data_IF_121509115293
#
_entry.id   IF_121509115293
#
_cell.length_a   1.000
_cell.length_b   1.000
_cell.length_c   1.000
_cell.angle_alpha   90.00
_cell.angle_beta   90.00
_cell.angle_gamma   90.00
#
_symmetry.space_group_name_H-M   'P 1'
#
loop_
_entity.id
_entity.type
_entity.pdbx_description
1 polymer ?
#
# COMPACT_ATOMS: atom_id res chain seq x y z
N UNK A 1 -8.44 -6.68 -5.95
CA UNK A 1 -9.76 -7.69 -5.88
C UNK A 1 -9.28 -9.33 -6.34
N UNK A 2 -9.15 -9.89 -7.87
CA UNK A 2 -8.66 -10.87 -7.99
C UNK A 2 -7.45 -11.75 -7.37
N UNK A 3 -5.91 -10.80 -7.38
CA UNK A 3 -5.26 -11.10 -6.41
C UNK A 3 -5.00 -11.13 -5.58
N UNK A 4 -5.65 -10.14 -4.60
CA UNK A 4 -5.67 -10.72 -3.08
C UNK A 4 -6.74 -11.87 -3.11
N UNK A 5 -7.92 -12.25 -3.31
CA UNK A 5 -8.37 -12.94 -3.76
C UNK A 5 -7.57 -14.54 -3.92
N UNK A 6 -6.74 -14.24 -5.15
CA UNK A 6 -5.65 -15.60 -5.31
C UNK A 6 -4.90 -15.90 -4.02
N UNK A 7 -4.65 -15.10 -3.23
CA UNK A 7 -3.86 -14.77 -2.31
C UNK A 7 -4.41 -15.25 -1.14
N UNK A 8 -5.67 -16.00 -0.69
CA UNK A 8 -6.26 -16.56 -0.26
C UNK A 8 -7.14 -15.59 1.27
N UNK A 9 -7.21 -14.40 0.72
CA UNK A 9 -7.70 -12.81 1.53
C UNK A 9 -9.39 -12.86 1.39
N UNK A 10 -10.07 -13.04 2.31
CA UNK A 10 -11.67 -12.85 1.61
C UNK A 10 -11.83 -11.17 1.62
N UNK A 11 -12.70 -10.67 0.53
CA UNK A 11 -12.46 -9.68 -0.53
C UNK A 11 -13.90 -9.71 -0.61
N UNK A 12 -13.95 -8.28 0.06
CA UNK A 12 -15.57 -7.06 -0.46
C UNK A 12 -15.12 -6.33 -1.48
N UNK A 13 -15.62 -5.97 -2.27
CA UNK A 13 -15.78 -4.69 -3.55
C UNK A 13 -16.72 -4.18 -3.34
N UNK A 14 -16.14 -2.88 -3.08
CA UNK A 14 -17.11 -2.07 -3.14
C UNK A 14 -17.09 -0.66 -4.75
N UNK A 15 -18.40 -0.72 -5.30
CA UNK A 15 -19.10 0.16 -6.35
C UNK A 15 -19.86 0.80 -5.84
N UNK A 16 -19.39 1.98 -7.45
CA UNK A 16 -21.23 3.23 -7.82
C UNK A 16 -22.12 2.21 -8.53
N UNK A 17 -23.52 2.80 -8.05
CA UNK A 17 -24.74 2.29 -8.96
C UNK A 17 -24.35 2.31 -9.98
N UNK A 18 -23.70 2.60 -10.83
CA UNK A 18 -23.65 2.95 -12.11
C UNK A 18 -22.16 2.95 -12.52
N UNK A 19 -21.08 1.60 -12.70
CA UNK A 19 -19.89 1.51 -12.96
C UNK A 19 -19.54 2.05 -14.15
N UNK A 20 -18.48 3.15 -14.21
CA UNK A 20 -17.80 3.38 -15.93
C UNK A 20 -17.20 2.20 -15.93
N UNK A 21 -16.75 0.88 -16.13
CA UNK A 21 -15.68 -0.04 -16.13
C UNK A 21 -15.84 -0.21 -17.86
N UNK A 22 -14.85 -0.23 -18.76
CA UNK A 22 -15.29 -0.47 -20.37
C UNK A 22 -15.09 -1.90 -20.50
N UNK A 23 -13.32 -2.06 -19.64
CA UNK A 23 -13.11 -3.98 -19.58
C UNK A 23 -13.96 -5.05 -18.67
N UNK A 24 -15.25 -4.59 -19.03
CA UNK A 24 -16.03 -5.45 -18.03
C UNK A 24 -15.92 -7.12 -17.83
N UNK A 25 -15.55 -7.37 -18.96
CA UNK A 25 -15.50 -9.17 -18.52
C UNK A 25 -14.34 -9.74 -17.97
N UNK A 26 -13.73 -8.15 -17.64
CA UNK A 26 -11.84 -8.86 -16.23
C UNK A 26 -12.40 -7.68 -15.06
N UNK A 27 -13.53 -7.27 -15.62
CA UNK A 27 -14.35 -6.53 -13.88
C UNK A 27 -15.31 -7.15 -13.26
N UNK A 28 -15.07 -7.16 -11.51
CA UNK A 28 -16.14 -7.43 -10.65
C UNK A 28 -17.21 -6.75 -10.52
N UNK A 29 -17.14 -5.39 -11.20
CA UNK A 29 -18.00 -4.34 -11.11
C UNK A 29 -18.91 -4.56 -12.19
N UNK A 30 -18.53 -5.89 -12.95
CA UNK A 30 -20.03 -6.03 -13.89
C UNK A 30 -21.26 -6.91 -12.75
N UNK A 31 -20.81 -7.10 -11.89
CA UNK A 31 -21.92 -7.90 -10.96
C UNK A 31 -23.14 -7.18 -10.75
N UNK A 32 -22.62 -5.29 -10.31
CA UNK A 32 -23.36 -4.76 -10.59
C UNK A 32 -24.73 -4.51 -11.27
N UNK A 33 -24.63 -5.19 -12.17
CA UNK A 33 -25.47 -5.02 -13.83
C UNK A 33 -26.05 -6.20 -13.38
N UNK A 34 -25.27 -7.32 -13.17
CA UNK A 34 -25.77 -8.86 -14.05
C UNK A 34 -26.58 -9.85 -12.77
N UNK A 35 -25.67 -9.00 -11.07
CA UNK A 35 -25.90 -9.84 -10.33
C UNK A 35 -24.65 -10.56 -9.70
N UNK A 36 -23.86 -11.02 -10.88
CA UNK A 36 -22.85 -12.05 -10.55
C UNK A 36 -21.91 -11.42 -11.87
N UNK A 37 -20.48 -11.98 -11.75
CA UNK A 37 -19.75 -11.55 -12.68
C UNK A 37 -18.41 -12.80 -12.41
N UNK A 38 -18.08 -13.25 -13.55
CA UNK A 38 -17.26 -14.12 -13.12
C UNK A 38 -15.35 -13.88 -14.38
N UNK A 39 -14.19 -13.28 -13.37
CA UNK A 39 -12.87 -13.15 -14.16
C UNK A 39 -12.31 -14.21 -13.89
N UNK A 40 -11.49 -14.70 -15.04
CA UNK A 40 -10.76 -15.76 -14.79
C UNK A 40 -10.95 -16.57 -13.81
N UNK A 41 -12.31 -17.66 -13.88
CA UNK A 41 -12.80 -18.69 -13.13
C UNK A 41 -12.94 -18.55 -11.14
N UNK A 42 -12.97 -17.25 -11.13
CA UNK A 42 -13.26 -16.44 -9.59
C UNK A 42 -14.74 -15.42 -9.97
N UNK A 43 -15.84 -16.05 -8.87
CA UNK A 43 -16.94 -15.57 -9.20
C UNK A 43 -16.89 -14.07 -7.96
N UNK A 44 -17.51 -13.30 -8.42
CA UNK A 44 -18.08 -12.01 -7.94
C UNK A 44 -19.65 -12.07 -7.82
N UNK A 45 -20.09 -11.76 -6.50
CA UNK A 45 -21.69 -11.63 -6.43
C UNK A 45 -22.21 -10.64 -5.62
N UNK A 46 -23.05 -9.78 -6.23
CA UNK A 46 -23.62 -8.65 -5.84
C UNK A 46 -24.49 -9.41 -4.37
N UNK A 47 -24.40 -8.17 -3.02
CA UNK A 47 -24.71 -8.20 -2.07
C UNK A 47 -25.28 -6.81 -2.03
N UNK A 48 -26.28 -6.81 -1.21
CA UNK A 48 -27.24 -5.82 -0.77
C UNK A 48 -26.52 -5.17 0.80
N UNK A 49 -26.47 -6.14 1.77
CA UNK A 49 -25.66 -5.55 3.36
C UNK A 49 -24.49 -6.30 3.57
N UNK A 50 -23.90 -6.30 4.91
CA UNK A 50 -23.13 -6.86 5.51
C UNK A 50 -23.41 -8.39 5.85
N UNK A 51 -24.64 -8.96 6.64
CA UNK A 51 -24.76 -10.53 6.46
C UNK A 51 -24.73 -11.18 4.89
N UNK A 52 -25.26 -10.49 3.88
CA UNK A 52 -25.29 -11.34 2.62
C UNK A 52 -23.80 -11.24 1.98
N UNK A 53 -23.00 -10.31 2.14
CA UNK A 53 -21.50 -10.20 2.17
C UNK A 53 -20.60 -11.39 2.97
N UNK A 54 -21.00 -11.64 3.89
CA UNK A 54 -20.28 -12.90 5.03
C UNK A 54 -20.73 -13.90 4.29
N UNK A 55 -21.93 -14.45 3.98
CA UNK A 55 -22.66 -15.73 3.54
C UNK A 55 -21.92 -16.14 2.40
N UNK A 56 -21.07 -15.02 1.40
CA UNK A 56 -20.53 -14.99 0.12
C UNK A 56 -18.98 -15.50 0.14
N UNK A 57 -18.84 -14.64 1.50
CA UNK A 57 -17.47 -15.13 1.61
C UNK A 57 -17.24 -16.47 2.69
N UNK A 58 -18.48 -16.91 3.21
CA UNK A 58 -17.94 -18.42 3.66
C UNK A 58 -17.83 -19.68 2.20
N UNK A 59 -18.65 -18.98 0.90
CA UNK A 59 -18.56 -20.12 -0.35
C UNK A 59 -17.85 -19.81 -0.88
N UNK A 60 -15.96 -19.01 -0.35
CA UNK A 60 -15.02 -18.50 -1.12
C UNK A 60 -15.24 -17.77 -2.48
N UNK A 61 -16.43 -16.86 -2.39
CA UNK A 61 -16.31 -16.02 -3.31
C UNK A 61 -15.93 -14.50 -2.90
N UNK A 62 -15.84 -13.65 -3.93
CA UNK A 62 -15.92 -12.27 -4.09
C UNK A 62 -17.29 -11.34 -3.75
N UNK A 63 -17.46 -10.89 -3.01
CA UNK A 63 -18.87 -10.10 -2.45
C UNK A 63 -18.59 -8.64 -2.95
N UNK A 64 -19.52 -8.27 -3.63
CA UNK A 64 -19.44 -7.09 -4.65
C UNK A 64 -20.90 -6.13 -3.76
N UNK A 65 -20.50 -5.06 -3.64
CA UNK A 65 -22.02 -4.24 -3.09
C UNK A 65 -21.87 -2.77 -3.61
N UNK A 66 -22.65 -2.22 -3.82
CA UNK A 66 -23.23 -0.90 -4.39
C UNK A 66 -23.08 -0.20 -2.96
N UNK A 67 -21.64 0.61 -2.96
CA UNK A 67 -21.32 1.42 -1.43
C UNK A 67 -20.41 2.42 -2.11
N UNK A 68 -20.56 3.43 -2.71
CA UNK A 68 -19.48 4.54 -2.88
C UNK A 68 -18.96 4.96 -1.79
N UNK A 69 -18.99 5.07 -0.78
CA UNK A 69 -18.70 5.61 0.45
C UNK A 69 -17.61 4.57 1.33
N UNK A 70 -17.59 3.05 0.88
CA UNK A 70 -16.99 1.83 1.61
C UNK A 70 -17.94 2.55 2.99
N UNK A 71 -19.03 2.32 3.37
CA UNK A 71 -19.37 2.45 4.69
C UNK A 71 -19.57 1.24 5.25
N UNK A 72 -19.37 0.29 4.49
CA UNK A 72 -19.69 -1.34 4.99
C UNK A 72 -18.31 -1.81 5.61
N UNK A 73 -17.24 -1.22 5.15
CA UNK A 73 -15.86 -1.19 6.12
C UNK A 73 -16.27 -1.03 8.26
N UNK A 74 -17.30 0.28 8.05
CA UNK A 74 -17.58 0.30 9.58
C UNK A 74 -18.58 -1.16 10.23
N UNK A 75 -18.66 -2.02 9.77
CA UNK A 75 -19.01 -3.56 9.99
C UNK A 75 -18.30 -4.32 9.43
N UNK A 76 -17.58 -4.30 8.94
CA UNK A 76 -16.34 -5.75 7.90
C UNK A 76 -14.91 -5.55 9.01
N UNK A 77 -14.67 -4.40 9.11
CA UNK A 77 -13.55 -3.99 10.05
C UNK A 77 -12.63 -4.62 9.56
N UNK A 78 -12.11 -4.21 7.87
CA UNK A 78 -11.14 -4.55 7.06
C UNK A 78 -9.69 -4.41 8.01
N UNK A 79 -8.70 -5.86 7.93
CA UNK A 79 -7.15 -5.26 7.80
C UNK A 79 -6.55 -4.37 7.22
N UNK A 80 -7.19 -4.93 5.81
CA UNK A 80 -6.90 -3.98 4.54
C UNK A 80 -7.85 -3.55 4.05
N UNK A 81 -7.78 -2.12 3.88
CA UNK A 81 -8.40 -0.89 2.37
C UNK A 81 -7.69 -0.91 1.46
N UNK A 82 -8.18 -1.32 0.25
CA UNK A 82 -7.09 -0.74 -0.90
C UNK A 82 -8.49 0.22 -1.80
N UNK A 83 -8.00 1.47 -1.58
CA UNK A 83 -8.48 2.14 -2.92
C UNK A 83 -8.07 2.26 -4.26
N UNK A 84 -8.92 1.91 -5.12
CA UNK A 84 -8.08 1.42 -6.60
C UNK A 84 -9.20 1.70 -7.42
N UNK A 85 -10.00 2.91 -6.72
CA UNK A 85 -11.25 4.25 -7.86
C UNK A 85 -9.75 4.33 -9.08
N UNK A 86 -9.13 5.02 -8.91
CA UNK A 86 -8.15 5.58 -9.74
C UNK A 86 -9.03 6.82 -10.50
N UNK A 87 -9.60 7.68 -9.20
CA UNK A 87 -9.71 9.23 -9.81
C UNK A 87 -8.97 9.92 -10.44
N UNK A 88 -7.49 10.07 -9.71
CA UNK A 88 -6.27 11.08 -10.48
C UNK A 88 -6.58 11.80 -9.03
N UNK A 89 -6.95 11.45 -8.12
CA UNK A 89 -7.27 12.27 -7.36
C UNK A 89 -7.79 11.64 -5.68
N UNK A 90 -7.88 11.66 -4.41
CA UNK A 90 -7.97 10.93 -3.18
C UNK A 90 -9.41 11.74 -3.10
N UNK A 91 -10.86 10.79 -3.24
CA UNK A 91 -11.65 10.81 -2.85
C UNK A 91 -12.29 10.82 -1.90
N UNK A 92 -11.74 10.93 -0.34
CA UNK A 92 -11.83 11.08 1.16
C UNK A 92 -11.55 9.88 1.45
N UNK A 93 -10.54 8.68 1.13
CA UNK A 93 -9.91 7.36 1.51
C UNK A 93 -8.72 8.09 3.10
N UNK A 94 -9.16 8.04 3.93
CA UNK A 94 -7.99 8.24 4.83
C UNK A 94 -6.91 6.79 5.49
N UNK A 95 -5.33 7.14 5.95
CA UNK A 95 -4.84 6.16 6.94
C UNK A 95 -5.54 5.22 8.03
N UNK A 96 -6.57 6.13 8.58
CA UNK A 96 -7.68 5.24 9.53
C UNK A 96 -8.69 4.75 9.46
N UNK A 97 -8.98 4.19 8.21
CA UNK A 97 -9.65 3.84 7.24
C UNK A 97 -9.50 2.39 7.70
N UNK A 98 -8.31 1.50 7.54
CA UNK A 98 -8.30 0.29 8.03
C UNK A 98 -6.91 0.13 8.75
N UNK A 99 -6.63 -0.33 9.57
CA UNK A 99 -4.95 -0.85 9.86
C UNK A 99 -3.95 -0.64 9.08
N UNK A 100 -3.89 -1.13 7.78
CA UNK A 100 -3.56 -1.12 6.51
C UNK A 100 -4.23 -0.17 5.22
N UNK A 101 -3.81 0.64 4.70
CA UNK A 101 -3.97 1.23 3.88
C UNK A 101 -3.36 1.68 2.61
N UNK A 102 -3.86 1.04 1.42
CA UNK A 102 -3.02 1.24 0.30
C UNK A 102 -4.26 2.02 -0.71
N UNK A 103 -3.08 2.91 -1.18
CA UNK A 103 -3.70 3.51 -2.91
C UNK A 103 -3.20 3.25 -3.89
N UNK A 104 -4.00 3.28 -5.43
CA UNK A 104 -3.63 2.72 -6.20
C UNK A 104 -3.14 4.20 -6.99
N UNK A 105 -2.31 4.52 -7.55
CA UNK A 105 -1.66 5.70 -8.48
C UNK A 105 -1.80 6.87 -8.09
N UNK A 106 -1.87 8.13 -8.70
CA UNK A 106 -1.44 9.18 -8.21
C UNK A 106 -2.88 10.33 -7.70
N UNK A 107 -2.60 10.59 -6.59
CA UNK A 107 -3.94 11.56 -6.17
C UNK A 107 -3.93 11.28 -4.45
N UNK A 108 -2.86 10.03 -4.05
CA UNK A 108 -2.40 9.68 -2.50
C UNK A 108 -0.93 10.24 -2.61
N UNK A 109 -0.53 10.28 -1.36
CA UNK A 109 0.48 10.66 -0.49
C UNK A 109 0.58 9.68 0.73
N UNK A 110 1.21 8.51 0.22
CA UNK A 110 1.89 7.52 1.07
C UNK A 110 2.80 7.98 2.45
N UNK A 111 2.35 8.00 3.64
CA UNK A 111 2.58 8.13 4.80
C UNK A 111 1.91 9.67 5.39
N UNK A 112 1.38 9.87 4.59
CA UNK A 112 0.05 11.50 5.22
C UNK A 112 -1.35 10.62 4.80
N UNK A 113 -1.70 10.48 3.45
CA UNK A 113 -3.14 9.93 3.20
C UNK A 113 -3.67 8.43 3.50
N UNK A 114 -2.42 7.40 2.71
CA UNK A 114 -2.23 5.96 3.08
C UNK A 114 -1.45 5.93 3.80
N UNK A 115 -1.01 4.64 3.95
CA UNK A 115 0.28 3.95 4.28
C UNK A 115 1.00 3.00 3.45
N UNK A 116 0.54 3.10 1.92
CA UNK A 116 1.54 3.06 0.76
C UNK A 116 0.62 3.56 0.06
N UNK A 117 1.66 3.71 -1.27
CA UNK A 117 0.94 4.04 -2.92
C UNK A 117 1.56 2.61 -4.00
N UNK A 118 0.69 2.13 -4.78
CA UNK A 118 1.13 1.32 -5.84
C UNK A 118 1.46 2.05 -7.04
N UNK A 119 2.59 2.57 -7.32
CA UNK A 119 2.71 3.37 -9.23
C UNK A 119 2.21 2.28 -9.71
N UNK A 120 0.99 3.60 -10.29
CA UNK A 120 0.76 2.89 -11.70
C UNK A 120 0.62 3.44 -13.33
N UNK A 121 2.03 4.53 -13.43
CA UNK A 121 2.05 4.94 -14.65
C UNK A 121 3.42 3.57 -15.23
N UNK A 122 2.71 3.34 -16.71
CA UNK A 122 4.13 2.38 -16.92
C UNK A 122 5.37 3.38 -17.42
N UNK A 123 6.63 2.03 -17.36
CA UNK A 123 7.72 2.36 -17.16
C UNK A 123 8.43 1.76 -16.35
N UNK A 124 9.75 1.40 -16.24
CA UNK A 124 10.24 0.98 -15.36
C UNK A 124 9.84 0.87 -13.47
N UNK A 125 9.41 1.99 -13.04
CA UNK A 125 8.78 2.15 -12.05
C UNK A 125 6.91 1.76 -11.39
N UNK A 126 6.86 0.91 -12.87
CA UNK A 126 5.51 0.23 -12.56
C UNK A 126 5.14 -0.90 -12.20
N UNK A 127 4.55 -0.67 -10.96
CA UNK A 127 3.63 -1.33 -10.01
C UNK A 127 5.07 -1.33 -8.51
N UNK A 128 6.13 -0.27 -8.76
CA UNK A 128 6.67 0.16 -7.09
C UNK A 128 5.89 0.48 -5.85
N UNK A 129 6.30 0.03 -5.04
CA UNK A 129 5.46 0.14 -3.48
C UNK A 129 6.16 1.49 -3.03
N UNK A 130 5.56 2.60 -2.96
CA UNK A 130 6.10 3.61 -2.26
C UNK A 130 5.60 3.94 -0.79
N UNK A 131 6.25 4.00 -0.26
CA UNK A 131 5.96 3.94 1.61
C UNK A 131 5.68 5.51 1.89
N UNK A 132 6.65 6.23 1.70
CA UNK A 132 6.68 8.24 1.59
C UNK A 132 6.35 8.77 0.09
N UNK A 133 5.71 10.06 0.13
CA UNK A 133 5.76 10.69 -1.08
C UNK A 133 4.69 10.49 -1.86
N UNK A 134 4.70 10.33 -3.28
CA UNK A 134 3.41 10.64 -4.38
C UNK A 134 4.61 9.57 -5.07
N UNK A 135 3.64 9.33 -5.85
CA UNK A 135 3.46 8.79 -7.54
C UNK A 135 3.77 9.41 -8.36
N UNK A 136 4.40 8.61 -9.51
CA UNK A 136 4.42 9.78 -10.97
C UNK A 136 2.90 10.32 -11.32
N UNK A 137 2.99 12.21 -11.21
CA UNK A 137 1.52 12.51 -11.39
C UNK A 137 1.10 11.94 -12.65
N UNK A 138 -0.19 12.39 -13.00
CA UNK A 138 -1.12 11.88 -14.33
C UNK A 138 -0.60 12.50 -15.27
N UNK A 139 -0.16 11.90 -16.40
CA UNK A 139 0.18 12.84 -17.37
C UNK A 139 -0.93 13.04 -18.80
N UNK A 140 -2.05 12.37 -18.30
CA UNK A 140 -3.23 12.20 -19.14
C UNK A 140 -3.24 11.60 -20.28
N UNK A 141 -2.06 11.20 -20.86
CA UNK A 141 -1.55 10.42 -22.02
C UNK A 141 -1.76 8.81 -21.71
N UNK A 142 -2.86 8.03 -22.45
CA UNK A 142 -2.66 6.68 -22.71
C UNK A 142 -1.56 5.82 -22.94
N UNK A 143 -1.08 4.96 -22.46
CA UNK A 143 0.18 3.94 -22.67
C UNK A 143 -0.28 3.64 -24.04
N UNK A 144 0.91 3.59 -25.11
CA UNK A 144 1.44 2.66 -26.24
C UNK A 144 0.80 1.56 -26.11
N UNK A 145 -0.10 1.02 -27.21
CA UNK A 145 -0.29 -0.82 -27.04
C UNK A 145 -0.15 -0.74 -28.90
N UNK A 146 0.73 -1.58 -29.74
CA UNK A 146 0.57 -1.99 -30.70
C UNK A 146 0.78 -1.16 -31.97
N UNK A 147 1.62 0.31 -31.30
CA UNK A 147 1.90 1.76 -32.21
C UNK A 147 0.97 2.42 -32.18
N UNK A 148 0.09 2.33 -30.83
CA UNK A 148 -1.80 3.45 -31.23
C UNK A 148 -1.34 3.70 -29.97
N UNK A 149 -2.00 5.09 -29.78
CA UNK A 149 -2.50 5.49 -28.26
C UNK A 149 -3.81 5.99 -28.10
N UNK A 150 -4.03 6.90 -28.51
CA UNK A 150 -5.34 7.80 -28.87
C UNK A 150 -6.50 7.28 -29.54
N UNK A 151 -6.07 6.90 -30.39
CA UNK A 151 -6.57 6.11 -31.44
C UNK A 151 -7.32 4.80 -30.85
N UNK A 152 -6.98 3.94 -30.01
CA UNK A 152 -7.50 3.12 -29.26
C UNK A 152 -8.47 3.17 -28.76
N UNK A 153 -9.01 4.50 -28.29
CA UNK A 153 -9.87 4.87 -27.55
C UNK A 153 -10.83 5.12 -28.03
N UNK A 154 -11.95 4.82 -28.14
CA UNK A 154 -13.40 4.89 -28.35
C UNK A 154 -13.73 5.93 -27.21
N UNK A 155 -14.42 6.96 -27.45
CA UNK A 155 -14.81 7.92 -27.06
C UNK A 155 -16.37 8.85 -27.30
N UNK A 156 -17.31 8.90 -26.54
CA UNK A 156 -18.64 9.38 -26.78
C UNK A 156 -19.13 10.66 -27.38
N UNK A 157 -19.55 11.01 -28.95
CA UNK A 157 -19.88 11.50 -29.74
C UNK A 157 -20.67 12.14 -29.11
N UNK A 158 -21.53 12.26 -28.70
CA UNK A 158 -22.77 13.19 -27.42
C UNK A 158 -23.47 13.03 -26.53
N UNK A 159 -23.96 13.81 -25.87
CA UNK A 159 -24.36 13.25 -24.61
C UNK A 159 -25.82 12.70 -24.64
N UNK A 160 -25.84 12.01 -23.79
CA UNK A 160 -27.11 10.86 -23.81
C UNK A 160 -26.76 9.32 -23.35
N UNK A 161 -27.76 8.73 -23.36
CA UNK A 161 -27.55 7.19 -23.25
C UNK A 161 -26.94 6.54 -24.18
N UNK A 162 -25.72 5.79 -23.72
CA UNK A 162 -25.05 4.29 -24.35
C UNK A 162 -26.04 3.89 -25.53
N UNK A 163 -25.32 3.22 -26.13
CA UNK A 163 -25.92 2.01 -27.43
C UNK A 163 -25.05 1.50 -27.98
N UNK A 164 -24.55 0.39 -27.86
CA UNK A 164 -23.33 -0.42 -28.29
C UNK A 164 -24.28 -0.66 -29.30
N UNK A 165 -23.39 -0.93 -30.77
CA UNK A 165 -23.36 -1.56 -31.95
C UNK A 165 -22.76 -2.79 -32.20
N UNK A 166 -21.78 -3.00 -31.52
CA UNK A 166 -20.82 -3.98 -31.59
C UNK A 166 -20.52 -4.17 -30.13
N UNK A 167 -19.86 -5.62 -29.97
CA UNK A 167 -19.62 -6.18 -28.94
C UNK A 167 -18.16 -6.33 -28.42
N UNK A 168 -17.70 -7.12 -27.04
CA UNK A 168 -16.25 -6.92 -27.16
C UNK A 168 -15.89 -8.03 -27.35
N UNK A 169 -14.85 -8.05 -27.76
CA UNK A 169 -14.15 -9.57 -28.82
C UNK A 169 -14.66 -9.41 -30.49
N UNK A 170 -15.56 -8.88 -30.67
CA UNK A 170 -15.62 -8.33 -32.05
C UNK A 170 -14.52 -8.09 -32.59
N UNK A 171 -14.01 -8.68 -33.96
CA UNK A 171 -13.12 -7.72 -34.63
C UNK A 171 -13.77 -6.89 -35.77
N UNK A 172 -13.09 -5.12 -35.51
CA UNK A 172 -13.58 -4.65 -36.33
C UNK A 172 -12.68 -3.46 -37.31
N UNK A 173 -13.27 -2.77 -38.20
CA UNK A 173 -12.32 -2.18 -39.24
C UNK A 173 -12.47 -0.42 -38.99
N UNK A 174 -11.67 0.08 -39.46
CA UNK A 174 -11.36 1.51 -39.13
C UNK A 174 -12.70 2.41 -40.06
N UNK A 175 -13.57 2.80 -39.12
CA UNK A 175 -14.33 3.77 -40.17
C UNK A 175 -15.52 2.59 -39.70
N UNK A 176 -15.86 1.98 -38.97
CA UNK A 176 -17.03 0.71 -38.74
C UNK A 176 -17.65 1.56 -37.19
N UNK A 177 -19.22 1.22 -37.44
CA UNK A 177 -20.12 1.79 -36.09
C UNK A 177 -19.83 0.73 -34.97
N UNK A 178 -19.64 1.54 -33.80
CA UNK A 178 -19.26 0.71 -32.67
C UNK A 178 -20.53 0.79 -31.75
N UNK A 179 -20.78 2.34 -31.86
CA UNK A 179 -22.11 2.85 -30.68
C UNK A 179 -22.67 4.01 -31.41
N UNK A 180 -23.73 3.97 -30.54
CA UNK A 180 -24.54 5.59 -30.35
C UNK A 180 -24.47 6.26 -28.95
N UNK A 181 -24.49 7.30 -29.02
CA UNK A 181 -24.11 8.34 -27.67
C UNK A 181 -24.87 9.25 -28.07
N UNK A 182 -26.45 9.61 -27.34
CA UNK A 182 -27.03 10.80 -27.38
C UNK A 182 -27.47 10.80 -29.03
N UNK A 183 -27.89 9.76 -29.63
CA UNK A 183 -28.46 10.19 -31.05
C UNK A 183 -27.27 9.95 -31.78
N UNK A 184 -25.91 10.33 -31.20
CA UNK A 184 -25.01 10.34 -32.47
C UNK A 184 -24.06 9.52 -32.62
N UNK A 185 -23.70 8.63 -33.77
CA UNK A 185 -23.19 7.72 -33.71
C UNK A 185 -21.37 7.74 -33.77
N UNK A 186 -20.52 6.99 -33.39
CA UNK A 186 -19.04 6.75 -32.64
C UNK A 186 -18.47 5.43 -33.61
N UNK A 187 -17.41 5.92 -34.63
CA UNK A 187 -17.11 4.87 -35.14
C UNK A 187 -15.38 4.59 -34.72
N UNK A 188 -15.21 3.38 -34.93
CA UNK A 188 -13.50 2.75 -34.92
C UNK A 188 -12.35 3.97 -35.40
N UNK A 189 -11.38 4.21 -34.81
CA UNK A 189 -10.71 4.77 -35.96
C UNK A 189 -9.02 4.24 -35.95
N UNK A 190 -9.77 2.96 -36.15
CA UNK A 190 -8.71 1.65 -36.52
C UNK A 190 -8.91 0.28 -36.56
N UNK A 191 -8.10 -0.54 -37.39
CA UNK A 191 -8.39 -2.37 -36.99
C UNK A 191 -8.22 -2.56 -35.93
N UNK A 192 -8.95 -3.73 -35.75
CA UNK A 192 -8.54 -3.88 -34.49
C UNK A 192 -9.93 -5.05 -33.60
N UNK A 193 -9.57 -5.37 -32.08
CA UNK A 193 -10.34 -6.19 -31.54
C UNK A 193 -11.07 -5.29 -30.32
N UNK A 194 -12.45 -5.01 -30.26
CA UNK A 194 -12.79 -4.10 -28.91
C UNK A 194 -12.56 -4.98 -28.12
N UNK A 195 -11.94 -4.54 -26.83
CA UNK A 195 -11.28 -5.24 -25.81
C UNK A 195 -12.21 -4.91 -24.70
N UNK A 196 -12.90 -3.50 -24.64
CA UNK A 196 -13.67 -2.60 -23.73
C UNK A 196 -14.71 -2.04 -24.57
N UNK A 197 -15.95 -2.17 -23.72
CA UNK A 197 -16.91 -1.04 -23.83
C UNK A 197 -17.92 -1.10 -22.74
N UNK A 198 -18.59 0.08 -22.63
CA UNK A 198 -19.47 0.51 -21.24
C UNK A 198 -20.73 -0.33 -20.99
N UNK A 199 -21.33 -0.83 -20.27
CA UNK A 199 -22.58 -1.05 -20.18
C UNK A 199 -23.57 -0.09 -21.11
N UNK A 200 -24.52 -1.08 -21.53
CA UNK A 200 -25.69 -0.51 -22.63
C UNK A 200 -26.67 0.67 -21.75
N UNK A 201 -26.74 1.50 -22.13
CA UNK A 201 -27.74 2.05 -21.36
C UNK A 201 -27.29 3.33 -20.18
N UNK A 202 -26.30 3.41 -20.03
CA UNK A 202 -25.51 4.05 -19.16
C UNK A 202 -25.74 5.61 -19.95
N UNK A 203 -25.62 6.39 -18.87
CA UNK A 203 -25.44 7.99 -19.54
C UNK A 203 -24.45 8.45 -19.62
N UNK A 204 -23.86 8.96 -20.75
CA UNK A 204 -22.46 9.26 -20.95
C UNK A 204 -22.45 10.48 -21.49
N UNK A 205 -21.26 11.45 -21.11
CA UNK A 205 -20.82 13.18 -21.75
C UNK A 205 -20.24 12.80 -23.48
N UNK A 206 -20.44 13.89 -24.20
CA UNK A 206 -19.43 13.79 -25.09
C UNK A 206 -17.86 13.62 -24.61
N UNK A 207 -17.22 12.96 -25.13
CA UNK A 207 -15.30 12.84 -24.97
C UNK A 207 -15.17 11.74 -23.97
N UNK A 208 -16.32 11.57 -22.71
CA UNK A 208 -16.17 10.11 -22.26
C UNK A 208 -15.44 9.11 -22.59
N UNK A 209 -14.40 8.29 -22.19
CA UNK A 209 -14.07 7.04 -22.60
C UNK A 209 -15.10 5.98 -22.69
N UNK A 210 -15.69 5.27 -23.65
CA UNK A 210 -16.76 4.58 -23.78
C UNK A 210 -16.23 2.81 -23.66
N UNK A 211 -15.02 3.39 -24.41
CA UNK A 211 -14.57 1.30 -24.82
C UNK A 211 -12.99 1.60 -25.14
N UNK A 212 -12.26 0.52 -25.80
CA UNK A 212 -10.99 0.66 -26.14
C UNK A 212 -10.90 -0.45 -27.99
N UNK A 213 -10.27 -0.34 -28.67
CA UNK A 213 -10.18 -1.19 -29.57
C UNK A 213 -8.54 -1.86 -29.56
N UNK A 214 -8.15 -3.10 -29.89
CA UNK A 214 -7.03 -3.45 -29.36
C UNK A 214 -6.54 -3.76 -30.67
N UNK A 215 -5.65 -3.15 -31.38
CA UNK A 215 -5.09 -3.37 -33.15
C UNK A 215 -4.31 -5.11 -32.97
N UNK A 216 -3.42 -5.43 -31.77
CA UNK A 216 -3.54 -7.14 -31.84
C UNK A 216 -4.05 -7.77 -32.51
N UNK A 217 -5.93 -7.65 -32.55
CA UNK A 217 -6.85 -8.30 -33.05
C UNK A 217 -6.84 -9.71 -32.31
N UNK A 218 -6.11 -9.60 -31.30
CA UNK A 218 -6.35 -11.21 -30.25
C UNK A 218 -7.71 -11.37 -29.09
N UNK A 219 -8.79 -12.30 -29.27
CA UNK A 219 -9.80 -12.12 -28.68
C UNK A 219 -9.69 -12.48 -27.73
N UNK A 220 -8.58 -13.26 -27.27
CA UNK A 220 -8.02 -14.06 -25.59
C UNK A 220 -8.08 -12.99 -24.90
N UNK A 221 -7.55 -11.67 -25.55
CA UNK A 221 -6.82 -10.72 -24.89
C UNK A 221 -8.36 -9.34 -24.17
N UNK A 222 -9.45 -10.06 -24.31
CA UNK A 222 -10.21 -9.28 -24.05
C UNK A 222 -10.75 -9.55 -22.67
N UNK A 223 -10.61 -11.28 -22.42
CA UNK A 223 -10.93 -11.87 -21.30
C UNK A 223 -10.01 -12.22 -20.41
N UNK A 224 -8.56 -11.72 -20.62
CA UNK A 224 -7.38 -11.76 -19.84
C UNK A 224 -7.24 -10.28 -19.11
N UNK A 225 -6.97 -10.47 -17.48
CA UNK A 225 -6.85 -9.16 -16.82
C UNK A 225 -5.11 -8.92 -17.52
N UNK A 226 -4.95 -7.94 -17.23
CA UNK A 226 -4.51 -6.98 -18.00
C UNK A 226 -2.40 -7.35 -17.42
N UNK A 227 -1.62 -7.39 -17.99
CA UNK A 227 -0.40 -7.53 -17.55
C UNK A 227 -0.07 -6.15 -16.31
N UNK A 228 -0.38 -4.92 -16.70
CA UNK A 228 -0.38 -3.60 -15.86
C UNK A 228 -1.20 -4.14 -14.35
N UNK A 229 -2.72 -4.92 -14.74
CA UNK A 229 -3.26 -4.98 -13.66
C UNK A 229 -2.84 -5.95 -12.71
N UNK A 230 -2.42 -7.58 -13.32
CA UNK A 230 -1.75 -8.61 -12.69
C UNK A 230 -0.15 -8.08 -11.62
N UNK A 231 0.73 -6.61 -12.46
CA UNK A 231 1.86 -6.95 -11.73
C UNK A 231 1.17 -5.95 -10.60
N UNK A 232 0.16 -4.59 -10.62
CA UNK A 232 -0.34 -3.89 -9.60
C UNK A 232 -0.97 -4.87 -8.47
N UNK A 233 -1.51 -5.68 -8.93
CA UNK A 233 -2.33 -6.71 -8.17
C UNK A 233 -1.27 -7.32 -7.18
N UNK A 234 0.04 -8.19 -7.98
CA UNK A 234 0.98 -8.44 -7.07
C UNK A 234 1.47 -8.04 -6.35
N UNK A 235 1.73 -6.87 -6.37
CA UNK A 235 2.43 -5.71 -5.64
C UNK A 235 1.68 -4.99 -4.52
N UNK A 236 0.35 -5.26 -4.83
CA UNK A 236 -1.23 -5.13 -3.49
C UNK A 236 -0.74 -6.43 -2.18
N UNK A 237 -0.45 -7.47 -3.02
CA UNK A 237 -0.61 -8.54 -2.30
C UNK A 237 0.54 -8.52 -1.71
N UNK A 238 2.01 -8.32 -2.31
CA UNK A 238 3.28 -8.47 -1.82
C UNK A 238 3.10 -7.11 -0.33
N UNK A 239 2.91 -6.08 -0.59
CA UNK A 239 2.93 -5.16 0.42
C UNK A 239 2.27 -5.60 1.35
N UNK A 240 0.83 -6.45 0.93
CA UNK A 240 -0.32 -6.29 2.57
C UNK A 240 0.35 -7.82 3.22
N UNK A 241 1.02 -9.02 2.48
CA UNK A 241 1.85 -10.46 2.84
C UNK A 241 2.60 -9.52 3.76
N UNK A 242 3.68 -8.94 3.63
CA UNK A 242 4.84 -8.21 3.98
C UNK A 242 4.81 -7.39 5.27
N UNK A 243 3.04 -6.88 5.25
CA UNK A 243 2.85 -5.81 6.15
C UNK A 243 1.80 -6.57 7.08
N UNK A 244 0.86 -7.42 6.87
CA UNK A 244 0.05 -8.31 8.06
C UNK A 244 1.44 -9.14 9.07
N UNK A 245 2.95 -9.79 8.03
CA UNK A 245 3.66 -10.11 9.29
C UNK A 245 4.55 -9.02 10.25
N UNK A 246 4.30 -7.86 9.88
CA UNK A 246 5.09 -7.13 10.39
C UNK A 246 4.38 -6.99 11.93
N UNK A 247 3.20 -7.72 12.68
CA UNK A 247 2.77 -8.03 13.86
C UNK A 247 3.47 -8.25 14.63
N UNK A 248 4.32 -9.37 14.00
CA UNK A 248 5.52 -10.12 14.72
C UNK A 248 7.18 -9.36 15.31
N UNK A 249 6.67 -8.16 14.68
CA UNK A 249 7.92 -6.90 15.02
C UNK A 249 7.43 -5.94 15.91
N UNK A 250 8.43 -5.53 16.57
CA UNK A 250 8.51 -4.48 17.26
C UNK A 250 9.47 -3.18 16.92
N UNK A 251 9.13 -1.49 16.81
CA UNK A 251 9.94 -0.80 16.19
C UNK A 251 10.02 0.26 17.74
N UNK A 252 11.02 -0.01 18.13
CA UNK A 252 11.66 0.80 19.50
C UNK A 252 12.26 2.53 19.52
N UNK A 253 11.98 2.81 19.26
CA UNK A 253 12.41 4.80 19.10
C UNK A 253 13.05 5.15 20.72
N UNK A 254 14.33 5.22 20.38
CA UNK A 254 15.03 5.72 21.33
C UNK A 254 15.41 7.06 21.43
N UNK A 255 14.85 7.78 22.04
CA UNK A 255 14.23 9.33 22.48
C UNK A 255 14.60 10.29 23.63
N UNK A 256 15.67 8.92 24.48
CA UNK A 256 15.77 9.94 25.52
C UNK A 256 17.34 10.06 26.18
N UNK A 257 18.03 10.06 25.28
CA UNK A 257 19.64 10.83 25.28
C UNK A 257 19.76 11.90 25.49
N UNK A 258 20.86 12.28 26.45
CA UNK A 258 21.43 14.11 26.85
C UNK A 258 21.59 14.62 26.02
N UNK A 259 21.82 14.91 24.74
CA UNK A 259 22.63 15.43 23.58
C UNK A 259 23.77 16.01 24.38
N UNK A 260 24.38 15.51 25.18
CA UNK A 260 25.25 16.51 25.71
C UNK A 260 26.58 17.48 25.38
N UNK A 261 26.91 16.99 24.16
CA UNK A 261 27.86 17.57 22.97
C UNK A 261 27.09 18.82 22.19
N UNK A 262 26.05 19.07 22.28
CA UNK A 262 25.11 19.79 21.45
C UNK A 262 25.00 20.88 22.50
N UNK A 263 24.49 21.34 24.20
CA UNK A 263 24.71 22.17 24.63
C UNK A 263 23.13 22.75 24.36
N UNK A 264 21.91 21.96 23.88
CA UNK A 264 20.71 21.83 23.56
C UNK A 264 20.11 20.43 23.46
N UNK A 265 18.65 20.44 23.22
CA UNK A 265 18.71 19.04 22.87
C UNK A 265 18.33 18.81 21.04
N UNK A 266 19.08 18.51 20.70
CA UNK A 266 19.20 18.22 19.64
C UNK A 266 17.90 17.41 18.83
N UNK A 267 16.67 16.50 19.58
CA UNK A 267 15.68 15.90 18.89
C UNK A 267 14.29 16.50 19.11
N UNK A 268 14.52 17.97 19.53
CA UNK A 268 14.10 18.83 19.19
C UNK A 268 14.17 20.48 18.69
N UNK A 269 15.19 20.40 18.00
CA UNK A 269 15.47 21.54 16.75
C UNK A 269 14.86 21.30 15.68
N UNK A 270 14.60 22.07 15.42
CA UNK A 270 14.19 22.24 13.65
C UNK A 270 15.08 21.96 12.59
N UNK A 271 14.45 20.67 11.95
CA UNK A 271 14.91 20.35 10.30
C UNK A 271 13.74 20.69 9.23
N UNK A 272 14.43 20.53 8.08
CA UNK A 272 13.49 20.89 7.37
C UNK A 272 12.15 21.04 7.61
N UNK A 273 11.62 21.61 8.08
CA UNK A 273 9.63 22.24 8.15
C UNK A 273 9.10 20.90 9.28
N UNK A 274 9.91 20.50 10.39
CA UNK A 274 9.57 20.10 11.15
C UNK A 274 10.91 19.76 12.27
N UNK A 275 10.52 19.28 13.96
CA UNK A 275 11.29 18.85 14.96
C UNK A 275 11.59 17.65 14.16
N UNK A 276 13.20 17.35 14.50
CA UNK A 276 13.99 15.98 14.34
C UNK A 276 13.37 14.33 14.73
N UNK A 277 13.20 14.42 15.77
CA UNK A 277 11.88 13.50 16.13
C UNK A 277 10.66 13.28 15.79
N UNK A 278 10.33 14.27 14.94
CA UNK A 278 9.29 14.32 14.14
C UNK A 278 9.25 13.33 12.75
N UNK A 279 10.66 13.62 12.19
CA UNK A 279 10.61 12.48 10.75
C UNK A 279 10.60 11.66 11.57
N UNK A 280 11.68 11.04 12.03
CA UNK A 280 11.51 9.46 12.53
C UNK A 280 9.86 9.06 12.86
N UNK A 281 9.15 9.31 13.71
CA UNK A 281 7.70 9.15 14.31
C UNK A 281 7.47 8.78 12.55
N UNK A 282 7.05 10.53 11.81
CA UNK A 282 6.21 10.27 9.97
C UNK A 282 7.06 9.13 9.51
N UNK A 283 8.54 8.25 9.73
CA UNK A 283 8.34 7.11 8.97
C UNK A 283 8.22 5.83 9.29
N UNK A 284 7.97 5.76 10.75
CA UNK A 284 6.97 4.24 11.97
C UNK A 284 5.69 4.58 11.19
N UNK A 285 4.87 5.23 10.89
CA UNK A 285 3.93 5.72 10.45
C UNK A 285 3.19 4.44 9.80
N UNK A 286 4.51 4.32 8.92
CA UNK A 286 3.65 3.25 7.98
C UNK A 286 4.12 2.01 8.43
N UNK A 287 3.97 1.41 9.03
CA UNK A 287 4.38 0.29 9.56
C UNK A 287 3.30 0.23 10.86
N UNK A 288 1.89 0.00 10.80
CA UNK A 288 0.93 0.72 11.87
C UNK A 288 0.77 -0.81 12.64
N UNK A 289 1.16 -2.27 12.11
CA UNK A 289 0.95 -3.31 12.63
C UNK A 289 1.84 -3.85 13.35
N UNK A 290 2.77 -3.09 13.46
CA UNK A 290 4.04 -3.07 14.41
C UNK A 290 3.43 -3.06 16.13
N UNK A 291 4.35 -3.76 16.72
CA UNK A 291 4.53 -3.00 18.07
C UNK A 291 5.05 -1.91 18.13
N UNK A 292 5.25 -0.41 18.52
CA UNK A 292 5.22 0.74 18.63
C UNK A 292 5.95 1.11 20.10
N UNK A 293 6.82 1.74 20.26
CA UNK A 293 7.23 1.77 21.85
C UNK A 293 8.21 3.37 21.36
N UNK A 294 7.90 3.85 22.18
CA UNK A 294 8.75 5.28 22.20
C UNK A 294 9.24 4.99 23.43
N UNK A 295 10.87 5.18 23.45
CA UNK A 295 11.31 4.87 24.83
C UNK A 295 12.29 6.92 24.96
N UNK A 296 11.60 7.66 25.76
CA UNK A 296 11.68 9.05 25.87
C UNK A 296 11.81 9.86 27.45
N UNK A 297 12.21 10.87 27.91
CA UNK A 297 11.81 11.97 28.61
C UNK A 297 11.35 12.93 28.69
N UNK A 298 11.28 13.31 27.34
CA UNK A 298 10.60 14.73 26.79
C UNK A 298 9.32 14.63 26.65
N UNK A 299 8.76 15.66 27.51
CA UNK A 299 7.23 15.67 27.16
C UNK A 299 6.28 15.77 25.43
N UNK A 300 6.85 16.34 25.33
CA UNK A 300 6.95 16.84 23.67
C UNK A 300 6.89 15.68 22.41
N UNK A 301 7.75 14.56 22.72
CA UNK A 301 7.67 13.24 22.05
C UNK A 301 6.98 12.53 22.76
N UNK A 302 6.87 12.15 23.55
CA UNK A 302 5.50 11.35 24.61
C UNK A 302 4.33 11.94 23.89
N UNK A 303 3.91 13.16 23.63
CA UNK A 303 2.54 13.66 23.17
C UNK A 303 2.65 13.16 22.03
N UNK A 304 3.22 13.41 20.91
CA UNK A 304 3.62 12.96 19.70
C UNK A 304 4.09 11.41 19.58
N UNK A 305 4.02 11.02 20.10
CA UNK A 305 4.25 9.76 19.72
C UNK A 305 2.67 8.75 20.36
N UNK A 306 2.25 9.58 21.69
CA UNK A 306 0.71 8.59 21.88
C UNK A 306 0.02 9.77 21.11
N UNK A 307 0.14 10.79 20.55
CA UNK A 307 -0.93 11.15 19.39
C UNK A 307 -1.00 9.65 18.06
N UNK A 308 -0.14 9.23 17.76
CA UNK A 308 0.30 8.08 16.72
C UNK A 308 -0.17 6.84 17.07
N UNK A 309 -0.73 6.69 18.14
CA UNK A 309 -1.08 5.43 19.48
C UNK A 309 0.43 4.61 19.50
N UNK A 310 1.24 5.18 20.07
CA UNK A 310 2.42 4.17 20.22
C UNK A 310 2.25 4.57 22.36
N UNK A 311 2.92 2.99 22.47
CA UNK A 311 3.43 2.78 23.74
C UNK A 311 4.37 4.21 24.09
N UNK A 312 4.37 4.48 25.00
CA UNK A 312 5.56 5.14 26.17
C UNK A 312 5.79 4.61 27.00
N UNK A 313 7.28 4.62 27.30
CA UNK A 313 7.85 4.45 28.36
C UNK A 313 8.70 5.72 28.91
N UNK A 314 9.00 5.92 29.82
CA UNK A 314 9.67 7.49 30.11
C UNK A 314 11.09 6.76 31.05
N UNK A 315 12.06 7.21 30.32
CA UNK A 315 13.44 7.31 30.92
C UNK A 315 14.07 8.18 31.75
N UNK A 316 14.26 8.17 32.68
CA UNK A 316 14.81 9.20 33.79
C UNK A 316 15.91 9.08 34.25
N UNK A 317 16.37 7.82 34.01
CA UNK A 317 17.80 8.08 34.54
C UNK A 317 18.76 7.59 33.03
N UNK A 318 18.83 8.47 32.43
CA UNK A 318 20.01 8.42 30.85
C UNK A 318 21.21 8.54 30.98
N UNK A 319 21.53 8.36 32.58
CA UNK A 319 23.47 8.21 33.12
C UNK A 319 23.28 6.88 33.08
N UNK A 320 22.15 5.87 33.01
CA UNK A 320 22.63 4.59 32.72
C UNK A 320 22.95 3.99 31.66
N UNK A 321 23.29 4.96 30.36
CA UNK A 321 23.27 4.56 29.13
C UNK A 321 22.80 4.16 27.86
N UNK A 322 22.48 3.94 27.33
CA UNK A 322 21.78 3.43 25.97
C UNK A 322 21.51 2.21 26.13
N UNK A 323 21.92 1.29 26.93
CA UNK A 323 21.77 -0.15 27.11
C UNK A 323 20.52 -0.06 28.13
N UNK A 324 20.22 0.94 29.21
CA UNK A 324 18.56 1.28 29.76
C UNK A 324 17.90 1.17 28.95
N UNK A 325 17.67 2.54 27.75
CA UNK A 325 16.81 2.46 27.12
C UNK A 325 16.34 1.20 26.34
N UNK A 326 17.14 0.74 25.84
CA UNK A 326 17.26 -0.53 25.55
C UNK A 326 16.15 -1.47 26.21
N UNK A 327 16.99 -1.95 26.80
CA UNK A 327 15.67 -2.94 28.07
C UNK A 327 14.43 -2.18 28.47
N UNK A 328 14.34 -1.00 28.80
CA UNK A 328 12.89 -0.46 28.46
C UNK A 328 11.78 -0.49 27.46
N UNK A 329 12.71 -0.29 26.51
CA UNK A 329 11.87 -0.16 24.96
C UNK A 329 11.30 -2.04 24.91
N UNK A 330 12.65 -2.79 24.80
CA UNK A 330 12.21 -4.42 24.83
C UNK A 330 11.24 -4.99 25.81
N UNK A 331 11.55 -4.26 27.20
CA UNK A 331 10.71 -4.72 28.12
C UNK A 331 8.73 -4.68 27.67
N UNK A 332 8.64 -3.58 27.07
CA UNK A 332 7.52 -2.70 27.12
C UNK A 332 6.83 -3.56 25.97
N UNK A 333 7.42 -3.55 25.27
CA UNK A 333 7.49 -4.26 23.77
C UNK A 333 6.98 -5.76 23.91
N UNK A 334 7.50 -6.50 24.82
CA UNK A 334 6.90 -8.09 25.39
C UNK A 334 6.00 -7.92 26.06
N UNK A 335 6.05 -7.11 26.96
CA UNK A 335 4.64 -7.19 27.77
C UNK A 335 3.42 -6.73 26.75
N UNK A 336 3.23 -6.09 25.85
CA UNK A 336 2.65 -5.92 24.47
C UNK A 336 2.19 -7.30 23.97
N UNK A 337 3.05 -7.69 23.41
CA UNK A 337 3.52 -9.07 22.40
C UNK A 337 4.48 -9.51 22.88
N UNK A 338 4.32 -10.84 23.67
CA UNK A 338 4.91 -11.88 24.17
C UNK A 338 5.15 -12.66 22.97
N UNK A 339 4.60 -12.64 21.60
CA UNK A 339 4.98 -13.73 20.90
C UNK A 339 6.25 -12.79 20.02
N UNK A 340 6.51 -11.45 20.19
CA UNK A 340 7.23 -10.93 18.90
C UNK A 340 9.04 -12.05 18.67
N UNK A 341 8.95 -12.14 17.09
CA UNK A 341 10.33 -12.81 16.33
C UNK A 341 11.18 -11.62 16.49
N UNK A 342 11.14 -10.36 16.45
CA UNK A 342 12.25 -9.13 16.41
C UNK A 342 11.77 -7.86 17.35
N UNK A 343 12.52 -7.41 17.06
CA UNK A 343 12.89 -5.93 17.63
C UNK A 343 13.74 -4.94 16.73
N UNK A 344 12.99 -3.99 16.00
CA UNK A 344 14.18 -2.51 15.64
C UNK A 344 14.55 -1.70 16.37
N UNK A 345 15.61 -1.54 16.50
CA UNK A 345 15.99 0.19 17.37
C UNK A 345 16.13 0.99 16.50
N UNK A 346 15.82 2.39 16.46
CA UNK A 346 15.77 3.29 15.87
C UNK A 346 16.01 4.59 16.93
N UNK A 347 17.18 5.38 16.45
CA UNK A 347 17.58 6.48 17.03
C UNK A 347 16.82 7.55 16.04
N UNK A 348 16.83 8.78 16.79
CA UNK A 348 15.90 9.97 16.10
C UNK A 348 17.00 10.93 15.45
N UNK A 349 18.17 10.51 15.65
CA UNK A 349 18.98 11.68 14.75
C UNK A 349 19.70 11.31 13.60
N UNK A 350 19.07 10.41 12.93
CA UNK A 350 18.86 9.91 11.76
C UNK A 350 17.84 10.56 10.34
N UNK A 351 18.05 11.87 10.29
CA UNK A 351 16.44 12.58 9.03
C UNK A 351 16.74 11.92 8.06
N UNK A 352 18.17 11.32 7.35
CA UNK A 352 17.88 10.98 5.84
C UNK A 352 17.42 9.42 5.89
N UNK A 353 17.30 8.46 6.82
CA UNK A 353 16.35 7.23 6.70
C UNK A 353 15.33 7.53 6.20
N UNK A 354 14.72 6.77 5.57
CA UNK A 354 13.75 5.93 5.39
C UNK A 354 12.56 5.40 5.42
N UNK A 355 11.37 5.17 5.05
CA UNK A 355 10.50 4.06 5.34
C UNK A 355 10.93 3.21 4.73
N UNK A 356 11.01 3.00 3.29
CA UNK A 356 11.24 2.20 2.74
C UNK A 356 12.70 1.33 3.09
N UNK A 357 13.93 1.80 3.91
CA UNK A 357 15.04 1.31 4.26
C UNK A 357 14.34 0.18 5.57
N UNK A 358 13.26 0.68 6.30
CA UNK A 358 12.54 -0.03 7.57
C UNK A 358 11.83 -1.07 7.32
N UNK A 359 11.18 -0.88 5.94
CA UNK A 359 10.44 -1.86 5.19
C UNK A 359 11.74 -3.12 4.69
N UNK A 360 12.89 -2.74 4.12
CA UNK A 360 13.83 -3.82 3.88
C UNK A 360 14.44 -4.40 4.93
N UNK A 361 14.60 -3.29 5.83
CA UNK A 361 15.08 -4.37 7.07
C UNK A 361 14.21 -5.59 7.66
N UNK A 362 13.09 -4.80 7.85
CA UNK A 362 11.77 -6.05 8.49
C UNK A 362 11.86 -7.62 7.16
N UNK A 363 11.87 -7.19 5.92
CA UNK A 363 11.83 -8.20 5.23
C UNK A 363 12.73 -8.83 5.15
N UNK A 364 13.97 -8.39 5.41
CA UNK A 364 15.17 -9.02 5.68
C UNK A 364 15.38 -10.28 6.90
N UNK A 365 14.91 -9.34 7.60
CA UNK A 365 14.61 -10.04 9.39
C UNK A 365 13.29 -11.32 9.29
N UNK A 366 12.58 -11.20 8.29
CA UNK A 366 11.35 -11.76 8.17
C UNK A 366 11.78 -13.02 7.52
N UNK A 367 12.77 -13.05 6.32
CA UNK A 367 13.64 -14.22 4.97
C UNK A 367 14.83 -14.78 6.21
N UNK A 368 15.40 -14.39 6.76
CA UNK A 368 16.67 -15.10 7.73
C UNK A 368 16.07 -14.61 9.08
N UNK A 369 15.56 -15.72 9.71
CA UNK A 369 15.81 -15.52 10.90
C UNK A 369 16.81 -16.10 11.60
N UNK A 370 16.99 -15.48 12.98
CA UNK A 370 18.42 -15.89 13.66
C UNK A 370 19.17 -14.57 13.18
N UNK A 371 18.99 -13.57 12.74
CA UNK A 371 19.79 -13.00 12.15
C UNK A 371 19.80 -11.65 12.81
N UNK A 372 21.25 -10.52 12.68
CA UNK A 372 21.14 -9.41 13.01
C UNK A 372 20.85 -8.53 11.83
N UNK A 373 19.85 -7.64 11.67
CA UNK A 373 20.25 -6.75 10.26
C UNK A 373 20.60 -5.26 10.81
N UNK A 374 21.60 -4.80 10.25
CA UNK A 374 22.00 -3.96 10.17
C UNK A 374 21.54 -2.76 9.18
N UNK A 375 21.17 -1.69 9.46
CA UNK A 375 21.33 -0.25 8.48
C UNK A 375 22.73 -0.39 8.03
N UNK A 376 23.50 0.66 6.59
CA UNK A 376 24.98 0.73 6.49
C UNK A 376 24.97 1.62 5.06
N UNK A 377 26.41 1.88 5.39
CA UNK A 377 26.55 2.22 3.95
C UNK A 377 27.57 2.35 3.77
N UNK A 378 28.40 2.05 2.50
CA UNK A 378 29.75 1.50 2.10
C UNK A 378 30.26 0.40 3.00
N UNK A 379 29.20 -0.59 3.25
CA UNK A 379 29.85 -1.37 4.35
C UNK A 379 30.13 -0.99 5.74
N UNK A 380 29.77 0.30 6.08
CA UNK A 380 29.61 0.17 7.30
C UNK A 380 28.79 0.19 8.36
N UNK A 381 28.03 -0.43 9.14
CA UNK A 381 27.15 -0.59 9.87
C UNK A 381 26.14 0.48 10.89
N UNK A 382 25.29 0.54 10.93
CA UNK A 382 24.89 1.97 11.29
C UNK A 382 23.74 1.44 12.03
N UNK A 383 22.64 2.45 12.69
CA UNK A 383 21.65 2.29 13.24
C UNK A 383 20.43 2.17 11.71
N UNK A 384 18.70 2.34 11.92
CA UNK A 384 18.50 1.45 12.83
C UNK A 384 19.39 -0.14 13.05
N UNK A 385 18.91 -0.87 13.97
CA UNK A 385 19.30 -2.33 14.23
C UNK A 385 18.10 -3.07 14.41
N UNK A 386 17.66 -4.31 13.41
CA UNK A 386 16.56 -5.07 13.27
C UNK A 386 17.15 -6.79 14.37
N UNK A 387 16.71 -7.06 15.33
CA UNK A 387 17.41 -8.09 16.21
C UNK A 387 16.03 -9.08 16.27
N UNK A 388 16.87 -10.11 15.44
CA UNK A 388 15.84 -11.34 15.97
C UNK A 388 15.34 -11.70 17.18
N UNK A 389 14.53 -12.50 17.50
CA UNK A 389 13.80 -12.81 18.91
C UNK A 389 15.17 -13.42 19.95
N UNK A 390 16.03 -14.06 19.28
CA UNK A 390 17.28 -15.36 19.79
C UNK A 390 18.33 -14.49 20.31
N UNK A 391 17.96 -13.13 20.23
CA UNK A 391 19.23 -11.97 20.76
C UNK A 391 18.43 -11.43 22.20
N UNK A 392 17.46 -11.42 22.32
CA UNK A 392 16.57 -10.80 23.33
C UNK A 392 17.03 -10.60 24.43
N UNK A 393 17.76 -11.89 25.16
CA UNK A 393 18.25 -12.24 26.47
C UNK A 393 19.23 -11.29 27.00
N UNK A 394 20.08 -11.44 25.72
CA UNK A 394 21.37 -11.03 25.56
C UNK A 394 21.42 -9.30 25.80
N UNK A 395 20.17 -8.80 25.12
CA UNK A 395 19.99 -7.19 24.69
C UNK A 395 19.14 -7.03 26.08
N UNK A 396 18.95 -7.50 27.04
CA UNK A 396 18.07 -7.92 28.44
C UNK A 396 19.12 -7.76 29.34
N UNK A 397 20.12 -8.14 29.42
CA UNK A 397 21.31 -8.23 30.12
C UNK A 397 22.30 -7.07 29.91
N UNK A 398 22.14 -6.49 28.89
CA UNK A 398 23.14 -5.10 28.46
C UNK A 398 23.23 -3.92 29.31
N UNK A 399 24.24 -3.79 29.88
CA UNK A 399 24.78 -2.23 30.99
C UNK A 399 25.58 -1.35 30.04
N UNK A 400 25.82 -0.42 30.45
CA UNK A 400 26.20 1.06 30.66
C UNK A 400 26.27 1.57 28.56
N UNK A 401 27.09 2.44 27.97
CA UNK A 401 26.99 2.83 27.08
C UNK A 401 27.10 2.04 25.53
N UNK A 402 27.50 1.40 25.69
CA UNK A 402 28.08 0.23 24.81
C UNK A 402 26.87 0.10 23.47
N UNK A 403 25.89 -0.02 23.84
CA UNK A 403 24.68 -0.45 23.54
C UNK A 403 24.71 -2.01 23.06
N UNK A 404 23.81 -2.05 21.63
CA UNK A 404 24.04 -3.30 20.90
C UNK A 404 25.57 -3.95 20.39
N UNK A 405 25.98 -2.71 20.35
CA UNK A 405 28.00 -3.10 19.63
C UNK A 405 28.64 -4.32 20.23
N UNK A 406 28.22 -4.54 21.13
CA UNK A 406 29.07 -5.63 21.94
C UNK A 406 28.23 -7.33 21.61
N UNK A 407 27.05 -7.15 21.42
CA UNK A 407 26.38 -8.31 20.82
C UNK A 407 26.74 -8.40 19.32
N UNK A 408 27.07 -7.30 18.26
CA UNK A 408 27.34 -7.24 17.15
C UNK A 408 28.59 -7.69 16.79
N UNK A 409 29.50 -7.40 17.75
CA UNK A 409 31.09 -7.71 18.07
C UNK A 409 31.21 -9.47 18.17
N UNK A 410 29.95 -9.90 18.74
CA UNK A 410 29.96 -11.46 19.30
C UNK A 410 29.49 -12.34 18.40
N UNK A 411 28.72 -11.43 17.25
CA UNK A 411 28.09 -12.96 16.60
C UNK A 411 28.03 -12.02 15.44
N UNK A 412 29.17 -11.56 14.57
CA UNK A 412 29.38 -11.20 13.16
C UNK A 412 29.35 -12.07 12.13
N UNK A 413 29.17 -13.48 12.46
CA UNK A 413 28.71 -14.21 11.17
C UNK A 413 26.98 -14.35 11.29
N UNK A 414 26.22 -13.72 12.29
CA UNK A 414 25.24 -13.20 12.08
C UNK A 414 24.58 -12.09 11.86
N UNK A 415 25.53 -11.15 11.63
CA UNK A 415 25.25 -9.51 10.93
C UNK A 415 24.66 -9.93 9.28
N UNK A 416 23.94 -9.22 9.02
CA UNK A 416 23.24 -8.94 7.85
C UNK A 416 23.45 -7.31 7.78
N UNK A 417 23.56 -7.04 6.52
CA UNK A 417 23.65 -5.45 5.97
C UNK A 417 22.37 -4.84 5.16
N UNK A 418 21.96 -4.35 5.66
CA UNK A 418 20.98 -3.90 5.09
C UNK A 418 21.48 -2.38 4.15
N UNK A 419 21.93 -2.16 3.22
CA UNK A 419 22.74 -1.18 2.21
C UNK A 419 21.99 0.16 1.64
N UNK A 420 22.01 0.97 2.61
CA UNK A 420 21.14 2.46 2.16
C UNK A 420 21.97 3.38 1.37
N UNK A 421 20.85 4.10 0.43
CA UNK A 421 21.95 5.01 -1.03
C UNK A 421 21.52 6.36 0.08
N UNK A 422 21.40 6.56 1.17
CA UNK A 422 21.36 8.03 1.99
C UNK A 422 22.54 8.05 2.92
#
# INVERSE_FOLDING_TARGET
GVALYRAGFQVIMTDIAVPLTVRREVAMSRAVYEGRAKVEGIEGILVRNYQEALAVLEENKIAVIVDPKAEIRKEFHPDLLVDAILAKKNMGTRRTDAPYVIGLGPGFTAGKDVHAVIETMRGETLADIIYDGQPIPNTGVPGYVGGYALERLIRASGNGRMEPKAQIGDIVKKGQLLAVTGGKPVYSQLDGVIRGMLQEGVQVKKGLKIGDVDPRKDRKLCYLISDKANKIGSSVVRATEARLADKDYAMILLAAGKSSRYGSNKLLEELDGGRMFEHTLRKMRAFPLCTQVAVTRFEEIERAAEAQGMLVVENWEPDLGISHSLRLGLQKALEENPELKGAMFIVCDQPGLTAATFARMLDIGKKYPGKIVCAGRKGKMGNPVLWDRCFFDELSRLSGDKGGKQIIGAHMDDVLLCETEE
#
